data_IF_143795559595
#
_entry.id   IF_143795559595
#
_cell.length_a   1.000
_cell.length_b   1.000
_cell.length_c   1.000
_cell.angle_alpha   90.00
_cell.angle_beta   90.00
_cell.angle_gamma   90.00
#
_symmetry.space_group_name_H-M   'P 1'
#
loop_
_entity.id
_entity.type
_entity.pdbx_description
1 polymer ?
#
# COMPACT_ATOMS: atom_id res chain seq x y z
N UNK A 1 -3.87 -0.03 10.04
CA UNK A 1 -4.62 1.11 8.66
C UNK A 1 -5.24 -0.42 8.31
N UNK A 2 -6.73 -0.05 8.07
CA UNK A 2 -7.55 -1.15 7.39
C UNK A 2 -7.93 -0.82 5.69
N UNK A 3 -7.71 -1.96 4.83
CA UNK A 3 -7.44 -1.68 3.48
C UNK A 3 -8.15 -0.56 3.18
N UNK A 4 -9.93 0.15 3.40
CA UNK A 4 -10.12 1.19 3.06
C UNK A 4 -9.80 2.50 3.66
N UNK A 5 -8.72 2.59 4.75
CA UNK A 5 -7.99 3.71 4.98
C UNK A 5 -7.52 3.72 4.39
N UNK A 6 -6.34 3.06 3.85
CA UNK A 6 -5.07 2.84 3.22
C UNK A 6 -5.72 3.48 1.81
N UNK A 7 -6.81 2.83 1.04
CA UNK A 7 -7.23 3.55 0.07
C UNK A 7 -7.50 4.95 -0.22
N UNK A 8 -8.38 5.68 1.20
CA UNK A 8 -8.81 6.90 1.31
C UNK A 8 -7.45 7.98 1.55
N UNK A 9 -6.38 7.43 2.19
CA UNK A 9 -5.51 8.19 2.53
C UNK A 9 -4.95 8.65 1.12
N UNK A 10 -4.52 6.90 -0.01
CA UNK A 10 -3.65 7.50 -1.14
C UNK A 10 -4.25 8.14 -2.25
N UNK A 11 -5.82 8.13 -1.99
CA UNK A 11 -6.70 8.85 -3.34
C UNK A 11 -6.30 10.64 -2.42
N UNK A 12 -6.48 10.86 -1.15
CA UNK A 12 -6.49 11.94 -1.10
C UNK A 12 -4.61 12.26 -1.38
N UNK A 13 -4.51 12.25 -1.43
CA UNK A 13 -2.60 12.19 -2.00
C UNK A 13 -1.93 12.20 -0.91
N UNK A 14 -1.85 12.20 0.09
CA UNK A 14 -1.06 11.30 0.91
C UNK A 14 -0.18 10.02 1.01
N UNK A 15 0.92 9.37 1.01
CA UNK A 15 1.63 8.22 1.57
C UNK A 15 1.32 7.47 2.74
N UNK A 16 1.55 5.95 2.37
CA UNK A 16 0.74 5.28 3.31
C UNK A 16 2.62 4.79 3.10
N UNK A 17 2.90 3.83 4.47
CA UNK A 17 4.20 2.93 4.18
C UNK A 17 3.89 1.82 5.26
N UNK A 18 4.60 0.88 4.63
CA UNK A 18 4.43 -0.64 5.51
C UNK A 18 5.48 -0.87 6.17
N UNK A 19 5.47 -1.19 7.47
CA UNK A 19 6.76 -1.45 8.00
C UNK A 19 7.63 -0.72 8.28
N UNK A 20 7.92 -0.07 7.42
CA UNK A 20 9.86 1.10 7.34
C UNK A 20 9.23 1.96 6.23
N UNK A 21 9.91 3.31 6.67
CA UNK A 21 9.64 4.27 5.07
C UNK A 21 9.95 3.58 4.03
N UNK A 22 10.95 2.62 3.41
CA UNK A 22 11.32 1.81 2.71
C UNK A 22 10.05 1.27 2.03
N UNK A 23 9.43 0.80 2.10
CA UNK A 23 8.44 0.39 1.81
C UNK A 23 7.10 1.20 1.30
N UNK A 24 6.68 1.77 0.30
CA UNK A 24 5.69 2.67 0.28
C UNK A 24 4.25 1.86 -0.17
N UNK A 25 3.29 2.03 0.11
CA UNK A 25 2.19 1.75 -0.93
C UNK A 25 1.33 2.82 -2.00
N UNK A 26 1.35 2.03 -3.53
CA UNK A 26 1.05 3.01 -4.05
C UNK A 26 -0.27 2.24 -4.83
N UNK A 27 -0.94 3.38 -5.84
CA UNK A 27 -1.82 2.64 -6.76
C UNK A 27 -1.34 2.41 -8.05
N UNK A 28 -1.53 1.52 -8.67
CA UNK A 28 -1.34 0.80 -9.23
C UNK A 28 -1.63 1.63 -10.86
N UNK A 29 -0.86 2.23 -11.96
CA UNK A 29 -0.50 2.72 -12.98
C UNK A 29 -1.33 1.59 -14.39
N UNK A 30 -1.76 0.17 -14.04
CA UNK A 30 -2.02 -0.73 -14.97
C UNK A 30 -3.32 -1.07 -14.66
N UNK A 31 -4.07 -0.80 -13.52
CA UNK A 31 -5.10 -1.45 -12.97
C UNK A 31 -6.15 -0.90 -12.69
N UNK A 32 -7.18 -0.02 -12.46
CA UNK A 32 -7.81 0.60 -11.97
C UNK A 32 -8.20 -0.84 -10.40
N UNK A 33 -8.26 0.14 -9.21
CA UNK A 33 -8.27 0.28 -7.80
C UNK A 33 -7.62 -1.11 -7.41
N UNK A 34 -6.11 -1.39 -8.20
CA UNK A 34 -5.28 -2.08 -7.68
C UNK A 34 -4.02 -1.36 -7.12
N UNK A 35 -3.63 -2.04 -5.59
CA UNK A 35 -2.47 -0.83 -5.30
C UNK A 35 -1.20 -1.59 -5.02
N UNK A 36 0.03 -1.28 -4.47
CA UNK A 36 1.37 -2.71 -4.54
C UNK A 36 1.78 -1.67 -3.47
N UNK A 37 2.78 -2.53 -3.15
CA UNK A 37 3.60 -2.18 -2.03
C UNK A 37 5.35 -2.00 -3.10
N UNK A 38 5.65 -0.87 -2.60
CA UNK A 38 7.18 -0.80 -3.82
C UNK A 38 7.68 -0.48 -2.22
N UNK A 39 9.52 -1.19 -2.81
CA UNK A 39 10.08 -1.38 -2.14
C UNK A 39 11.46 -0.19 -2.68
N UNK A 40 11.36 0.99 -2.10
CA UNK A 40 12.21 1.92 -3.10
C UNK A 40 13.82 1.96 -2.92
N UNK A 41 14.08 1.25 -2.35
CA UNK A 41 15.72 0.67 -2.32
C UNK A 41 16.14 0.07 -3.79
N UNK A 42 15.06 -0.57 -4.13
CA UNK A 42 15.35 -1.86 -5.45
C UNK A 42 14.30 -2.17 -6.23
N UNK A 43 13.43 -0.89 -6.12
CA UNK A 43 11.90 -1.36 -6.98
C UNK A 43 11.51 -2.15 -7.16
N UNK A 44 11.60 -3.12 -5.82
CA UNK A 44 10.82 -4.48 -5.91
C UNK A 44 9.44 -4.22 -5.47
N UNK A 45 8.45 -4.85 -6.04
CA UNK A 45 6.67 -4.58 -5.72
C UNK A 45 5.76 -5.95 -5.66
N UNK A 46 5.50 -5.56 -4.00
CA UNK A 46 4.21 -6.48 -4.44
C UNK A 46 2.73 -6.17 -3.97
N UNK A 47 1.55 -7.23 -4.07
CA UNK A 47 0.75 -6.64 -4.02
C UNK A 47 0.28 -6.15 -2.59
N UNK A 48 -0.80 -5.06 -2.47
CA UNK A 48 -0.88 -4.55 -1.03
C UNK A 48 -2.03 -5.80 -0.36
N UNK A 49 -2.88 -6.27 -1.64
CA UNK A 49 -3.94 -7.70 -1.22
C UNK A 49 -3.35 -8.84 -1.95
N UNK A 50 -3.70 -9.76 -1.21
CA UNK A 50 -3.96 -11.28 -2.01
C UNK A 50 -4.75 -10.90 -3.18
N UNK A 51 -5.03 -11.89 -3.75
CA UNK A 51 -5.54 -12.00 -5.22
C UNK A 51 -7.48 -11.78 -4.68
N UNK A 52 -7.61 -12.18 -3.74
CA UNK A 52 -8.94 -11.90 -3.46
C UNK A 52 -9.14 -10.55 -3.60
N UNK A 53 -8.45 -9.19 -3.76
CA UNK A 53 -8.73 -8.28 -3.69
C UNK A 53 -9.12 -7.01 -2.01
N UNK A 54 -9.19 -8.51 -1.10
CA UNK A 54 -9.48 -7.81 0.19
C UNK A 54 -8.41 -8.48 1.03
N UNK A 55 -7.82 -9.11 1.59
CA UNK A 55 -7.14 -9.45 2.72
C UNK A 55 -5.56 -9.07 1.83
N UNK A 56 -5.37 -7.96 3.36
CA UNK A 56 -4.17 -7.30 3.23
C UNK A 56 -3.00 -8.40 3.52
N UNK A 57 -1.89 -7.99 2.21
CA UNK A 57 -0.45 -8.71 2.53
C UNK A 57 0.40 -8.70 3.60
N UNK A 58 -0.11 -8.57 4.94
CA UNK A 58 0.43 -7.70 5.92
C UNK A 58 -0.63 -7.19 6.96
N UNK A 59 -0.20 -6.76 8.16
CA UNK A 59 -0.75 -6.86 9.04
C UNK A 59 -1.21 -5.38 9.32
N UNK A 60 -2.61 -5.20 9.64
CA UNK A 60 -2.85 -3.59 9.42
C UNK A 60 -2.21 -2.66 10.16
N UNK A 61 -1.94 -2.85 11.58
CA UNK A 61 -1.05 -2.11 12.32
C UNK A 61 0.21 -1.77 11.73
N UNK A 62 0.87 -2.49 10.73
CA UNK A 62 2.08 -2.33 10.13
C UNK A 62 1.90 -1.56 8.83
N UNK A 63 0.79 -0.55 8.65
CA UNK A 63 0.67 0.12 7.89
C UNK A 63 0.10 1.27 8.34
N UNK A 64 1.06 2.67 7.89
CA UNK A 64 0.91 4.09 8.47
C UNK A 64 1.08 4.94 7.31
N UNK A 65 0.41 6.72 7.76
CA UNK A 65 0.65 7.26 6.82
C UNK A 65 2.12 7.78 6.88
N UNK A 66 2.50 8.39 5.84
CA UNK A 66 4.39 9.07 6.20
C UNK A 66 3.83 10.06 5.81
N UNK A 67 4.36 11.11 7.38
CA UNK A 67 4.55 12.42 7.62
C UNK A 67 5.56 12.86 6.50
#
# INVERSE_FOLDING_TARGET
MTLQEIKSVINSGKKVCWASDIYEVRKSKFEDDYYIIVCITNNSTIGLTWRDGVTLNGKEEEFYIKV
#
